data_IF_012797088274
#
_entry.id   IF_012797088274
#
_cell.length_a   1.000
_cell.length_b   1.000
_cell.length_c   1.000
_cell.angle_alpha   90.00
_cell.angle_beta   90.00
_cell.angle_gamma   90.00
#
_symmetry.space_group_name_H-M   'P 1'
#
loop_
_entity.id
_entity.type
_entity.pdbx_description
1 polymer ?
#
# COMPACT_ATOMS: atom_id res chain seq x y z
N UNK A 1 -6.43 -45.36 4.83
CA UNK A 1 -5.51 -43.83 5.50
C UNK A 1 -5.94 -42.52 4.35
N UNK A 2 -6.66 -41.85 5.23
CA UNK A 2 -6.88 -40.63 4.70
C UNK A 2 -6.64 -39.88 6.10
N UNK A 3 -5.60 -38.59 5.43
CA UNK A 3 -5.38 -37.73 6.27
C UNK A 3 -6.11 -36.25 5.50
N UNK A 4 -6.82 -35.92 6.48
CA UNK A 4 -7.70 -33.97 6.59
C UNK A 4 -6.27 -33.62 6.92
N UNK A 5 -6.10 -32.53 6.12
CA UNK A 5 -5.21 -31.47 6.55
C UNK A 5 -6.03 -30.36 6.79
N UNK A 6 -6.16 -29.54 8.08
CA UNK A 6 -6.93 -28.10 7.89
C UNK A 6 -5.82 -27.12 8.59
N UNK A 7 -5.72 -26.51 7.11
CA UNK A 7 -4.66 -25.25 7.23
C UNK A 7 -5.67 -23.92 7.79
N UNK A 8 -5.78 -23.54 8.49
CA UNK A 8 -6.56 -22.19 9.42
C UNK A 8 -5.23 -21.16 9.01
N UNK A 9 -5.10 -20.26 8.41
CA UNK A 9 -4.20 -19.00 8.10
C UNK A 9 -5.19 -18.42 9.04
N UNK A 10 -4.12 -17.60 9.94
CA UNK A 10 -3.85 -16.68 10.99
C UNK A 10 -2.97 -17.15 12.32
N UNK A 11 -2.19 -16.30 12.07
CA UNK A 11 -0.98 -16.37 13.35
C UNK A 11 -0.46 -17.57 13.23
N UNK A 12 0.76 -17.85 12.92
CA UNK A 12 1.98 -18.66 13.58
C UNK A 12 1.85 -19.53 13.18
N UNK A 13 1.78 -20.55 12.41
CA UNK A 13 1.65 -22.20 11.96
C UNK A 13 1.37 -23.19 13.36
N UNK A 14 0.52 -23.21 13.60
CA UNK A 14 0.08 -24.74 15.08
C UNK A 14 -0.92 -25.56 13.39
N UNK A 15 0.42 -26.58 12.91
CA UNK A 15 -0.23 -27.75 12.05
C UNK A 15 -0.85 -28.66 12.99
N UNK A 16 -2.16 -29.07 13.54
CA UNK A 16 -3.03 -29.96 14.00
C UNK A 16 -2.96 -31.00 13.19
N UNK A 17 -2.39 -32.08 13.63
CA UNK A 17 -2.80 -33.31 13.07
C UNK A 17 -3.20 -34.53 13.67
N UNK A 18 -4.10 -34.69 12.64
CA UNK A 18 -5.44 -35.69 13.37
C UNK A 18 -5.12 -37.09 13.02
N UNK A 19 -4.61 -37.84 13.49
CA UNK A 19 -4.81 -39.08 12.68
C UNK A 19 -5.60 -40.45 13.71
N UNK A 20 -6.23 -40.58 12.97
CA UNK A 20 -7.62 -42.09 13.34
C UNK A 20 -6.77 -43.11 13.35
N UNK A 21 -6.73 -44.23 13.96
CA UNK A 21 -5.73 -45.37 13.61
C UNK A 21 -7.42 -46.12 14.53
N UNK A 22 -7.50 -47.25 13.65
CA UNK A 22 -8.43 -48.30 14.49
C UNK A 22 -7.59 -49.63 14.40
N UNK A 23 -7.29 -49.86 15.52
CA UNK A 23 -6.94 -51.63 16.28
C UNK A 23 -7.28 -51.93 17.21
N UNK A 24 -7.86 -53.05 16.63
CA UNK A 24 -8.79 -54.44 17.82
C UNK A 24 -9.84 -53.71 18.98
N UNK A 25 -10.73 -53.57 18.27
CA UNK A 25 -11.85 -52.69 19.59
C UNK A 25 -11.76 -51.32 19.53
N UNK A 26 -11.52 -51.08 19.76
CA UNK A 26 -10.51 -49.37 20.07
C UNK A 26 -10.52 -48.20 18.74
N UNK A 27 -11.09 -46.65 19.25
CA UNK A 27 -10.95 -45.72 18.57
C UNK A 27 -9.78 -44.35 18.77
N UNK A 28 -8.37 -45.06 18.57
CA UNK A 28 -7.08 -43.72 19.22
C UNK A 28 -7.17 -42.50 18.96
N UNK A 29 -7.78 -41.56 18.81
CA UNK A 29 -7.87 -40.15 18.44
C UNK A 29 -6.41 -39.30 18.85
N UNK A 30 -5.30 -39.19 18.29
CA UNK A 30 -3.81 -38.73 18.23
C UNK A 30 -4.32 -37.33 17.78
N UNK A 31 -3.92 -36.01 18.89
CA UNK A 31 -3.77 -34.91 18.53
C UNK A 31 -2.31 -34.22 18.87
N UNK A 32 -1.96 -33.60 18.06
CA UNK A 32 -0.68 -33.12 18.01
C UNK A 32 -0.57 -31.97 17.46
N UNK A 33 -0.05 -30.65 18.81
CA UNK A 33 -0.27 -29.82 18.71
C UNK A 33 1.47 -29.25 18.73
N UNK A 34 2.21 -28.44 17.99
CA UNK A 34 3.71 -28.08 18.04
C UNK A 34 3.81 -26.71 17.77
N UNK A 35 3.17 -26.16 19.10
CA UNK A 35 3.73 -24.58 19.60
C UNK A 35 5.47 -25.00 19.70
N UNK A 36 6.49 -23.86 18.67
CA UNK A 36 7.59 -24.08 19.17
C UNK A 36 8.60 -24.19 20.78
N UNK A 37 8.81 -25.28 21.10
CA UNK A 37 9.75 -25.69 22.27
C UNK A 37 8.85 -26.83 23.10
N UNK A 38 7.46 -27.72 23.40
CA UNK A 38 7.14 -28.63 23.60
C UNK A 38 6.08 -29.19 23.04
N UNK A 39 6.13 -30.43 23.00
CA UNK A 39 5.01 -31.39 21.78
C UNK A 39 4.05 -32.19 23.24
N UNK A 40 2.81 -31.35 23.61
CA UNK A 40 1.91 -32.11 24.41
C UNK A 40 1.06 -32.97 24.00
N UNK A 41 1.23 -34.04 24.10
CA UNK A 41 0.62 -35.53 23.94
C UNK A 41 -0.49 -35.85 24.54
N UNK A 42 -2.08 -35.64 23.52
CA UNK A 42 -3.16 -35.80 24.37
C UNK A 42 -3.67 -37.21 23.92
N UNK A 43 -3.81 -38.38 24.97
CA UNK A 43 -4.21 -39.73 24.04
C UNK A 43 -5.55 -39.87 24.85
N UNK A 44 -6.86 -40.09 24.36
CA UNK A 44 -8.14 -40.75 24.19
C UNK A 44 -8.26 -42.35 23.92
N UNK A 45 -8.45 -42.90 25.11
CA UNK A 45 -9.00 -44.25 24.30
C UNK A 45 -10.23 -44.18 25.26
N UNK A 46 -11.31 -44.75 23.71
CA UNK A 46 -13.03 -44.52 23.94
C UNK A 46 -13.07 -46.27 23.94
N UNK A 47 -13.37 -46.84 24.76
CA UNK A 47 -14.25 -48.43 24.73
C UNK A 47 -15.65 -48.38 23.37
N UNK A 48 -15.35 -49.28 22.52
CA UNK A 48 -16.47 -49.72 21.54
C UNK A 48 -17.36 -50.51 21.85
N UNK A 49 -18.80 -50.01 23.04
CA UNK A 49 -19.57 -50.66 23.73
C UNK A 49 -20.27 -51.23 22.03
N UNK A 50 -20.79 -52.20 21.44
CA UNK A 50 -21.62 -53.05 20.46
C UNK A 50 -22.94 -53.30 21.10
N UNK A 51 -23.62 -52.03 20.87
CA UNK A 51 -25.26 -52.06 21.29
C UNK A 51 -25.98 -51.43 19.83
N UNK A 52 -27.01 -52.19 19.22
CA UNK A 52 -27.17 -52.44 17.86
C UNK A 52 -28.27 -51.35 17.78
N UNK A 53 -27.22 -49.90 16.70
CA UNK A 53 -27.76 -48.59 16.16
C UNK A 53 -26.92 -48.63 15.21
N UNK A 54 -27.97 -47.56 14.00
CA UNK A 54 -26.85 -47.59 12.96
C UNK A 54 -25.69 -46.95 12.74
N UNK A 55 -25.19 -46.76 12.22
CA UNK A 55 -24.06 -46.69 12.12
C UNK A 55 -23.30 -44.81 11.79
N UNK A 56 -24.73 -44.50 10.97
CA UNK A 56 -24.69 -43.08 10.75
C UNK A 56 -25.12 -42.03 12.16
N UNK A 57 -25.52 -42.67 12.92
CA UNK A 57 -26.23 -41.57 13.96
C UNK A 57 -24.46 -41.38 14.94
N UNK A 58 -23.82 -42.36 14.93
CA UNK A 58 -22.89 -41.65 15.89
C UNK A 58 -21.69 -41.12 15.67
N UNK A 59 -21.65 -40.73 14.01
CA UNK A 59 -20.92 -39.70 13.59
C UNK A 59 -21.06 -38.28 13.80
N UNK A 60 -22.06 -38.00 14.21
CA UNK A 60 -22.93 -36.93 14.46
C UNK A 60 -22.88 -36.30 15.61
N UNK A 61 -22.65 -37.36 16.82
CA UNK A 61 -22.46 -36.84 18.08
C UNK A 61 -21.05 -36.91 18.45
N UNK A 62 -20.28 -37.54 17.98
CA UNK A 62 -18.47 -37.46 17.84
C UNK A 62 -18.16 -35.86 17.89
N UNK A 63 -18.53 -35.45 16.44
CA UNK A 63 -18.38 -34.13 15.56
C UNK A 63 -18.68 -33.06 16.61
N UNK A 64 -19.90 -33.17 16.99
CA UNK A 64 -20.66 -32.01 18.00
C UNK A 64 -19.63 -31.87 18.95
N UNK A 65 -19.25 -32.99 19.75
CA UNK A 65 -18.67 -32.88 21.05
C UNK A 65 -17.57 -31.99 20.75
N UNK A 66 -16.72 -32.61 20.21
CA UNK A 66 -15.37 -32.01 19.76
C UNK A 66 -15.42 -30.57 19.32
N UNK A 67 -16.45 -30.47 18.94
CA UNK A 67 -16.78 -28.78 18.45
C UNK A 67 -17.01 -28.10 19.06
N UNK A 68 -17.77 -28.17 20.45
CA UNK A 68 -18.28 -27.20 21.52
C UNK A 68 -17.14 -26.97 22.68
N UNK A 69 -16.29 -27.99 22.58
CA UNK A 69 -15.09 -28.22 23.38
C UNK A 69 -13.87 -27.17 22.51
N UNK A 70 -13.61 -27.39 21.26
CA UNK A 70 -12.72 -26.33 20.99
C UNK A 70 -13.69 -24.99 21.05
N UNK A 71 -14.97 -24.67 20.78
CA UNK A 71 -15.15 -23.00 21.02
C UNK A 71 -14.87 -22.31 22.60
N UNK A 72 -15.04 -23.28 23.31
CA UNK A 72 -14.36 -22.86 25.07
C UNK A 72 -12.82 -22.78 25.14
N UNK A 73 -12.13 -23.26 24.46
CA UNK A 73 -10.85 -23.12 24.38
C UNK A 73 -10.21 -21.83 23.41
N UNK A 74 -11.00 -21.42 22.52
CA UNK A 74 -10.82 -20.55 21.17
C UNK A 74 -11.17 -19.14 22.28
N UNK A 75 -11.87 -18.99 23.23
CA UNK A 75 -12.99 -18.08 24.21
C UNK A 75 -11.33 -17.38 25.00
N UNK A 76 -10.67 -18.39 25.65
CA UNK A 76 -9.55 -18.15 26.58
C UNK A 76 -8.04 -17.40 25.46
N UNK A 77 -7.68 -17.69 24.59
CA UNK A 77 -6.96 -16.77 24.03
C UNK A 77 -7.32 -15.83 23.09
N UNK A 78 -8.66 -14.93 23.55
CA UNK A 78 -9.15 -13.53 22.98
C UNK A 78 -8.42 -12.39 23.66
N UNK A 79 -7.82 -12.60 24.62
CA UNK A 79 -7.28 -11.52 25.48
C UNK A 79 -6.14 -10.63 25.67
N UNK A 80 -5.84 -10.47 24.39
CA UNK A 80 -4.81 -9.40 24.49
C UNK A 80 -4.83 -8.41 22.96
N UNK A 81 -6.04 -7.44 24.00
CA UNK A 81 -6.34 -6.13 23.43
C UNK A 81 -4.91 -5.40 22.64
N UNK A 82 -4.72 -5.41 21.75
CA UNK A 82 -3.63 -4.24 21.28
C UNK A 82 -4.15 -3.23 22.05
N UNK A 83 -3.45 -2.39 22.86
CA UNK A 83 -3.74 -0.61 23.08
C UNK A 83 -3.20 -0.64 21.73
N UNK A 84 -4.09 0.52 21.12
CA UNK A 84 -3.98 1.17 19.94
C UNK A 84 -2.55 2.01 20.23
N UNK A 85 -1.62 2.20 19.35
CA UNK A 85 -0.39 2.81 19.23
C UNK A 85 -0.20 4.22 19.59
N UNK A 86 -0.63 4.58 20.86
CA UNK A 86 -0.30 5.76 20.89
C UNK A 86 0.69 6.79 20.29
N UNK A 87 0.50 7.63 19.21
CA UNK A 87 1.14 8.27 19.04
C UNK A 87 2.39 9.02 20.04
N UNK A 88 3.75 9.16 20.15
CA UNK A 88 3.76 9.93 21.51
C UNK A 88 4.79 11.10 21.04
N UNK A 89 4.63 11.99 21.54
CA UNK A 89 5.02 13.66 21.67
C UNK A 89 5.64 14.22 22.28
N UNK A 90 6.47 15.33 22.43
CA UNK A 90 7.16 15.67 23.14
C UNK A 90 7.58 17.17 22.77
N UNK A 91 7.91 18.59 23.45
CA UNK A 91 7.85 20.12 23.38
C UNK A 91 9.55 19.69 22.57
N UNK A 92 9.51 20.31 21.18
CA UNK A 92 10.86 20.79 20.87
C UNK A 92 11.74 21.46 21.46
N UNK A 93 12.95 20.78 21.25
CA UNK A 93 14.07 21.64 22.28
C UNK A 93 14.42 23.28 22.00
N UNK A 94 15.53 23.57 21.80
CA UNK A 94 15.93 25.02 21.91
C UNK A 94 14.96 25.87 21.11
N UNK A 95 14.51 26.97 21.41
CA UNK A 95 13.70 28.13 21.31
C UNK A 95 14.43 28.59 19.25
N UNK A 96 15.92 28.53 20.07
CA UNK A 96 16.55 28.77 18.91
C UNK A 96 16.25 28.54 17.48
N UNK A 97 16.65 27.24 17.51
CA UNK A 97 16.34 26.16 15.88
C UNK A 97 14.92 26.31 15.19
N UNK A 98 14.01 26.15 16.15
CA UNK A 98 12.72 27.33 15.69
C UNK A 98 12.27 28.25 14.96
N UNK A 99 13.04 29.11 15.80
CA UNK A 99 13.14 30.50 15.10
C UNK A 99 14.01 30.75 13.99
N UNK A 100 15.08 30.07 13.19
CA UNK A 100 16.00 29.90 12.44
C UNK A 100 14.93 29.24 11.37
N UNK A 101 14.02 28.27 11.62
CA UNK A 101 13.99 27.37 10.41
C UNK A 101 12.45 28.22 10.07
N UNK A 102 11.42 28.97 11.53
CA UNK A 102 10.92 30.07 10.71
C UNK A 102 11.37 31.00 10.12
N UNK A 103 12.46 31.73 9.89
CA UNK A 103 12.93 32.72 9.52
C UNK A 103 13.13 32.40 8.09
N UNK A 104 13.65 31.58 8.06
CA UNK A 104 14.12 30.34 6.60
C UNK A 104 12.56 30.19 5.90
N UNK A 105 11.58 29.89 6.33
CA UNK A 105 10.22 29.22 6.06
C UNK A 105 9.53 30.67 5.41
N UNK A 106 10.05 31.32 6.37
CA UNK A 106 9.32 33.05 6.18
C UNK A 106 9.43 33.80 4.82
N UNK A 107 11.13 33.34 4.31
CA UNK A 107 11.65 34.00 3.75
C UNK A 107 11.57 33.20 1.94
N UNK A 108 11.65 32.15 2.58
CA UNK A 108 11.25 31.00 0.87
C UNK A 108 9.67 31.02 0.50
N UNK A 109 8.50 31.21 1.92
CA UNK A 109 7.30 30.82 1.04
C UNK A 109 6.42 32.52 1.18
N UNK A 110 7.24 33.48 1.63
CA UNK A 110 6.87 34.73 0.86
C UNK A 110 5.61 34.82 2.53
N UNK A 111 5.67 34.37 3.64
CA UNK A 111 4.74 34.33 4.61
C UNK A 111 5.00 34.89 5.82
N UNK A 112 4.15 35.84 6.60
CA UNK A 112 4.95 36.33 7.83
C UNK A 112 5.30 35.48 9.11
N UNK A 113 6.75 35.84 9.08
CA UNK A 113 7.45 35.62 10.34
C UNK A 113 7.15 34.73 11.30
N UNK A 114 6.00 36.00 12.27
CA UNK A 114 5.59 36.12 13.66
C UNK A 114 4.75 35.06 13.34
N UNK A 115 3.77 34.79 12.21
CA UNK A 115 2.77 33.96 12.34
C UNK A 115 3.42 32.35 12.32
N UNK A 116 4.67 31.96 11.01
CA UNK A 116 5.32 31.29 11.30
C UNK A 116 5.60 30.74 13.02
N UNK A 117 6.33 31.69 13.67
CA UNK A 117 7.19 31.03 15.21
C UNK A 117 5.46 30.77 15.62
N UNK A 118 4.62 31.72 15.40
CA UNK A 118 3.61 31.16 16.20
C UNK A 118 3.29 29.51 16.14
N UNK A 119 2.71 28.96 14.53
CA UNK A 119 2.75 27.61 14.21
C UNK A 119 3.85 27.01 14.98
N UNK A 120 5.00 26.60 14.32
CA UNK A 120 6.20 26.04 15.16
C UNK A 120 6.15 26.02 16.43
N UNK A 121 5.69 27.09 17.29
CA UNK A 121 5.36 27.29 18.80
C UNK A 121 4.46 25.91 19.03
N UNK A 122 3.81 25.85 18.34
CA UNK A 122 2.53 24.49 18.63
C UNK A 122 3.37 23.73 18.33
N UNK A 123 4.00 23.29 17.16
CA UNK A 123 4.24 21.68 16.48
C UNK A 123 5.56 20.89 17.89
N UNK A 124 4.82 19.68 18.08
CA UNK A 124 5.84 18.76 19.17
C UNK A 124 6.08 17.65 17.89
N UNK A 125 7.39 17.16 19.24
CA UNK A 125 8.40 15.95 17.99
C UNK A 125 7.88 14.83 18.21
N UNK A 126 7.35 13.98 17.12
CA UNK A 126 6.92 12.77 17.44
C UNK A 126 8.37 12.06 17.34
N UNK A 127 7.92 11.05 18.54
CA UNK A 127 8.93 10.48 18.93
C UNK A 127 9.41 9.14 18.55
N UNK A 128 10.11 8.57 17.46
CA UNK A 128 10.30 7.00 17.15
C UNK A 128 10.12 7.20 15.78
N UNK A 129 9.72 8.98 14.99
CA UNK A 129 10.00 8.82 13.64
C UNK A 129 10.88 8.99 12.73
N UNK A 130 12.09 8.72 13.19
CA UNK A 130 12.87 8.30 12.98
C UNK A 130 13.61 6.94 11.91
N UNK A 131 12.51 5.97 13.33
CA UNK A 131 12.77 4.75 13.06
C UNK A 131 12.43 4.11 11.72
N UNK A 132 11.34 5.29 11.35
CA UNK A 132 9.70 4.69 10.21
C UNK A 132 10.86 5.48 8.95
N UNK A 133 11.74 6.20 9.36
CA UNK A 133 12.46 6.68 7.95
C UNK A 133 13.78 6.23 7.27
N UNK A 134 14.39 5.05 7.84
CA UNK A 134 15.42 4.21 7.88
C UNK A 134 14.68 3.27 6.47
N UNK A 135 15.41 2.95 5.76
CA UNK A 135 15.22 2.08 4.60
C UNK A 135 15.28 0.99 5.12
N UNK A 136 14.49 -0.36 4.95
CA UNK A 136 14.22 -1.44 5.36
C UNK A 136 15.77 -1.91 5.50
N UNK A 137 16.36 -3.15 6.19
CA UNK A 137 17.66 -4.15 5.82
C UNK A 137 17.76 -4.84 4.46
N UNK A 138 18.95 -4.54 4.11
CA UNK A 138 19.01 -5.04 2.50
C UNK A 138 18.77 -6.49 2.63
N UNK A 139 18.89 -7.29 4.00
CA UNK A 139 18.34 -8.92 3.93
C UNK A 139 17.04 -8.99 3.85
N UNK A 140 15.79 -8.25 3.82
CA UNK A 140 14.95 -8.43 3.30
C UNK A 140 14.58 -8.41 2.03
N UNK A 141 14.19 -9.60 1.11
CA UNK A 141 14.42 -10.01 -0.30
C UNK A 141 12.87 -9.34 -0.60
N UNK A 142 13.02 -8.31 -1.96
CA UNK A 142 11.83 -8.13 -2.32
C UNK A 142 11.26 -9.01 -2.92
N UNK A 143 9.74 -8.82 -2.86
CA UNK A 143 8.70 -10.12 -3.04
C UNK A 143 7.25 -9.33 -3.92
N UNK A 144 7.54 -9.16 -5.25
CA UNK A 144 5.79 -8.48 -5.29
C UNK A 144 4.46 -9.29 -5.40
N UNK A 145 4.76 -10.64 -5.44
CA UNK A 145 4.11 -11.64 -5.03
C UNK A 145 3.25 -11.41 -3.57
N UNK A 146 3.98 -10.88 -2.65
CA UNK A 146 3.56 -10.61 -1.47
C UNK A 146 3.13 -8.96 -1.21
N UNK A 147 3.51 -8.44 -2.24
CA UNK A 147 3.43 -6.54 -1.95
C UNK A 147 1.61 -6.83 -3.12
N UNK A 148 1.64 -7.43 -4.02
CA UNK A 148 0.36 -7.37 -4.80
C UNK A 148 -0.60 -7.71 -3.81
N UNK A 149 -0.50 -8.97 -3.28
CA UNK A 149 -1.95 -9.34 -2.45
C UNK A 149 -2.35 -8.39 -1.11
N UNK A 150 -1.74 -7.17 -0.64
CA UNK A 150 -1.39 -6.31 0.36
C UNK A 150 -2.70 -5.40 -0.50
N UNK A 151 -3.13 -5.12 -1.58
CA UNK A 151 -3.67 -4.10 -2.24
C UNK A 151 -4.87 -4.66 -2.98
N UNK A 152 -4.40 -6.27 -3.77
CA UNK A 152 -5.21 -7.00 -4.64
C UNK A 152 -5.99 -7.86 -3.73
N UNK A 153 -7.14 -7.82 -3.32
CA UNK A 153 -7.95 -8.72 -1.59
C UNK A 153 -9.16 -7.84 -1.92
N UNK A 154 -10.14 -9.10 -1.54
CA UNK A 154 -11.34 -9.08 -1.74
C UNK A 154 -11.66 -7.84 -1.15
N UNK A 155 -11.60 -7.24 -0.26
CA UNK A 155 -12.15 -6.28 0.90
C UNK A 155 -11.88 -4.84 0.28
N UNK A 156 -10.99 -4.69 -0.54
CA UNK A 156 -10.39 -3.18 -1.24
C UNK A 156 -11.09 -3.45 -2.42
N UNK A 157 -11.27 -4.70 -3.24
CA UNK A 157 -12.13 -4.87 -4.71
C UNK A 157 -13.45 -4.03 -4.03
N UNK A 158 -14.09 -4.85 -3.05
CA UNK A 158 -15.33 -4.27 -3.17
C UNK A 158 -15.73 -3.21 -2.86
N UNK A 159 -14.84 -2.37 -1.71
CA UNK A 159 -14.73 -0.97 -1.72
C UNK A 159 -14.34 -0.14 -2.78
N UNK A 160 -13.38 -0.60 -3.68
CA UNK A 160 -13.36 -0.11 -5.13
C UNK A 160 -14.69 0.05 -5.88
N UNK A 161 -15.38 -1.10 -6.22
CA UNK A 161 -15.99 -1.35 -7.27
C UNK A 161 -17.43 0.12 -6.34
N UNK A 162 -17.68 0.07 -4.98
CA UNK A 162 -18.60 0.73 -4.76
C UNK A 162 -18.17 2.35 -4.82
N UNK A 163 -16.74 2.47 -4.94
CA UNK A 163 -16.46 3.70 -4.76
C UNK A 163 -16.62 4.40 -6.07
N UNK A 164 -16.27 3.48 -7.26
CA UNK A 164 -16.60 3.45 -8.73
C UNK A 164 -17.60 3.89 -8.82
N UNK A 165 -18.69 3.22 -8.38
CA UNK A 165 -20.53 3.19 -8.66
C UNK A 165 -20.95 4.86 -7.98
N UNK A 166 -20.33 5.04 -6.57
CA UNK A 166 -21.00 6.10 -5.93
C UNK A 166 -20.30 7.46 -6.73
N UNK A 167 -19.04 7.20 -7.24
CA UNK A 167 -18.21 8.50 -7.85
C UNK A 167 -18.20 8.54 -9.37
N UNK A 168 -19.30 7.76 -9.97
CA UNK A 168 -18.90 7.34 -11.76
C UNK A 168 -18.73 8.69 -12.53
N UNK A 169 -19.77 9.66 -12.32
CA UNK A 169 -20.00 10.98 -13.29
C UNK A 169 -18.56 11.56 -12.86
N UNK A 170 -17.87 11.78 -11.77
CA UNK A 170 -16.66 12.49 -11.27
C UNK A 170 -15.32 11.60 -12.06
N UNK A 171 -15.57 10.51 -11.97
CA UNK A 171 -14.49 9.82 -12.13
C UNK A 171 -14.61 9.59 -13.90
N UNK A 172 -15.83 9.48 -14.76
CA UNK A 172 -16.19 9.73 -16.40
C UNK A 172 -15.68 11.06 -16.63
N UNK A 173 -15.80 12.26 -15.59
CA UNK A 173 -15.70 13.79 -16.30
C UNK A 173 -13.97 13.75 -16.22
N UNK A 174 -13.02 13.07 -14.78
CA UNK A 174 -11.85 13.01 -14.78
C UNK A 174 -11.30 12.63 -15.90
N UNK A 175 -11.63 11.45 -16.00
CA UNK A 175 -10.84 11.00 -17.60
C UNK A 175 -11.20 11.71 -18.99
N UNK A 176 -12.92 12.16 -19.31
CA UNK A 176 -12.69 13.01 -20.32
C UNK A 176 -11.81 14.35 -20.10
N UNK A 177 -11.77 15.60 -18.77
CA UNK A 177 -11.12 16.36 -19.05
C UNK A 177 -8.83 15.74 -19.12
N UNK A 178 -8.90 14.90 -18.58
CA UNK A 178 -7.44 14.86 -18.45
C UNK A 178 -6.62 13.61 -19.31
N UNK A 179 -7.69 12.82 -19.79
CA UNK A 179 -7.45 11.69 -20.58
C UNK A 179 -6.72 10.30 -19.74
N UNK A 180 -6.93 10.21 -18.69
CA UNK A 180 -6.48 9.30 -17.59
C UNK A 180 -7.53 8.23 -17.38
N UNK A 181 -7.36 7.40 -17.36
CA UNK A 181 -8.35 6.05 -17.28
C UNK A 181 -9.29 6.06 -15.79
N UNK A 182 -10.10 5.64 -15.68
CA UNK A 182 -11.24 5.53 -14.57
C UNK A 182 -10.46 4.34 -13.59
N UNK A 183 -9.97 3.84 -14.12
CA UNK A 183 -9.25 2.36 -13.19
C UNK A 183 -8.18 2.55 -12.87
N UNK A 184 -7.50 3.92 -13.27
CA UNK A 184 -6.24 4.08 -12.84
C UNK A 184 -6.30 5.22 -11.39
N UNK A 185 -6.75 5.77 -11.56
CA UNK A 185 -7.55 6.70 -10.73
C UNK A 185 -8.28 6.57 -9.63
N UNK A 186 -9.16 5.27 -9.70
CA UNK A 186 -9.38 4.44 -8.40
C UNK A 186 -8.43 3.36 -7.86
N UNK A 187 -7.75 2.75 -8.74
CA UNK A 187 -6.33 2.03 -8.35
C UNK A 187 -5.73 3.12 -7.31
N UNK A 188 -5.36 3.85 -7.83
CA UNK A 188 -4.08 5.37 -6.48
C UNK A 188 -5.31 5.23 -5.34
N UNK A 189 -6.50 5.65 -5.73
CA UNK A 189 -7.18 5.75 -4.66
C UNK A 189 -7.45 5.04 -3.72
N UNK A 190 -7.64 3.77 -3.98
CA UNK A 190 -7.67 2.23 -3.69
C UNK A 190 -6.12 2.20 -2.48
N UNK A 191 -5.14 1.90 -3.21
CA UNK A 191 -3.96 1.99 -2.43
C UNK A 191 -3.39 2.61 -1.86
N UNK A 192 -3.67 4.20 -1.77
CA UNK A 192 -3.24 5.03 -1.10
C UNK A 192 -4.23 5.28 0.32
N UNK A 193 -5.14 5.25 0.15
CA UNK A 193 -6.35 5.31 1.64
C UNK A 193 -7.08 4.38 2.01
N UNK A 194 -7.01 3.41 0.89
CA UNK A 194 -8.53 2.31 1.27
C UNK A 194 -9.95 2.57 1.11
N UNK A 195 -9.94 3.76 -0.55
CA UNK A 195 -11.03 4.26 -0.46
C UNK A 195 -11.65 5.60 0.88
N UNK A 196 -10.71 6.69 1.01
CA UNK A 196 -10.29 7.18 2.04
C UNK A 196 -10.65 6.55 3.76
N UNK A 197 -10.56 5.54 3.64
CA UNK A 197 -10.71 4.93 5.55
C UNK A 197 -9.25 4.90 6.14
N UNK A 198 -7.60 5.24 5.11
CA UNK A 198 -6.84 5.23 6.18
C UNK A 198 -5.96 6.59 5.63
N UNK A 199 -6.39 7.34 5.80
CA UNK A 199 -5.88 8.68 5.06
C UNK A 199 -4.55 8.81 6.61
N UNK A 200 -4.66 8.54 7.30
CA UNK A 200 -3.23 8.72 8.84
C UNK A 200 -3.70 9.59 9.69
N UNK A 201 -3.23 9.11 10.88
CA UNK A 201 -3.61 10.15 11.84
C UNK A 201 -2.45 11.09 12.65
N UNK A 202 -1.07 10.89 12.05
CA UNK A 202 -0.47 11.83 12.42
C UNK A 202 -0.87 13.57 12.37
N UNK A 203 -0.43 14.48 13.28
CA UNK A 203 -0.44 15.98 12.72
C UNK A 203 1.05 16.39 11.96
N UNK A 204 0.58 16.66 10.54
CA UNK A 204 1.32 16.94 9.97
C UNK A 204 2.21 18.12 10.03
N UNK A 205 1.69 18.75 10.61
CA UNK A 205 2.63 20.11 11.64
C UNK A 205 3.93 19.27 12.23
N UNK A 206 3.44 18.55 13.13
CA UNK A 206 4.22 17.79 14.35
C UNK A 206 5.22 16.65 13.40
N UNK A 207 4.87 16.03 11.97
CA UNK A 207 6.05 15.18 11.33
C UNK A 207 6.96 16.18 10.76
N UNK A 208 6.27 16.86 10.08
CA UNK A 208 6.86 17.76 8.85
C UNK A 208 8.08 18.79 9.82
N UNK A 209 7.59 19.23 11.19
CA UNK A 209 8.83 19.89 12.00
C UNK A 209 10.02 18.80 12.49
N UNK A 210 9.45 17.78 12.45
CA UNK A 210 10.01 16.92 13.06
C UNK A 210 11.07 16.23 12.16
N UNK A 211 10.47 15.92 10.78
CA UNK A 211 11.87 15.80 10.27
C UNK A 211 12.55 16.91 9.22
N UNK A 212 11.88 18.02 9.21
CA UNK A 212 12.41 18.99 9.07
C UNK A 212 13.90 19.54 9.83
N UNK A 213 14.08 18.99 11.53
CA UNK A 213 15.02 19.30 12.40
C UNK A 213 15.57 18.24 12.41
N UNK A 214 15.04 17.02 12.63
CA UNK A 214 15.70 15.76 12.92
C UNK A 214 15.60 14.69 12.24
N UNK A 215 15.65 14.61 10.75
CA UNK A 215 16.31 13.61 10.35
C UNK A 215 17.48 12.56 10.47
N UNK A 216 17.06 11.33 10.61
CA UNK A 216 17.87 10.66 11.14
C UNK A 216 19.43 10.31 9.90
N UNK A 217 20.21 10.83 11.20
CA UNK A 217 21.78 11.29 10.12
C UNK A 217 22.28 10.06 9.84
N UNK A 218 21.86 8.75 10.03
CA UNK A 218 21.88 7.45 9.84
C UNK A 218 21.82 7.20 8.31
N UNK A 219 20.87 7.94 7.59
CA UNK A 219 20.14 7.61 6.10
C UNK A 219 20.75 8.02 5.29
N UNK A 220 21.22 6.97 3.99
CA UNK A 220 22.09 7.25 2.97
C UNK A 220 22.09 9.01 2.23
N UNK A 221 20.47 9.57 2.44
CA UNK A 221 20.50 10.72 1.82
C UNK A 221 19.92 11.84 2.67
N UNK A 222 20.28 11.43 4.07
CA UNK A 222 19.98 12.36 5.19
C UNK A 222 19.65 13.80 4.93
N UNK A 223 20.96 14.38 4.06
CA UNK A 223 20.94 15.98 3.85
C UNK A 223 19.63 16.40 3.24
N UNK A 224 19.67 15.50 2.06
CA UNK A 224 18.77 15.65 0.79
C UNK A 224 17.24 15.93 1.40
N UNK A 225 17.05 14.36 2.19
CA UNK A 225 15.69 14.17 2.85
C UNK A 225 15.16 14.90 3.65
N UNK A 226 16.24 15.94 4.47
CA UNK A 226 15.88 16.78 5.41
C UNK A 226 15.44 17.99 4.87
N UNK A 227 16.59 18.71 3.80
CA UNK A 227 16.07 19.44 3.00
C UNK A 227 14.84 19.51 2.27
N UNK A 228 14.36 18.30 1.93
CA UNK A 228 12.79 17.90 1.24
C UNK A 228 11.96 18.37 2.40
N UNK A 229 12.11 17.92 3.55
CA UNK A 229 10.84 17.77 4.74
C UNK A 229 10.83 19.57 4.85
N UNK A 230 12.11 19.88 5.12
CA UNK A 230 12.07 21.63 5.11
C UNK A 230 10.94 22.37 4.22
N UNK A 231 11.05 22.02 3.48
CA UNK A 231 10.94 22.35 1.91
C UNK A 231 9.61 22.12 2.18
N UNK A 232 8.91 20.91 2.22
CA UNK A 232 7.38 20.41 2.59
C UNK A 232 6.64 21.16 3.78
N UNK A 233 7.38 21.47 4.66
CA UNK A 233 6.64 22.32 5.92
C UNK A 233 6.49 23.73 5.54
N UNK A 234 7.37 24.02 4.72
CA UNK A 234 7.22 25.55 4.04
C UNK A 234 5.69 25.63 2.95
N UNK A 235 5.77 24.91 2.30
CA UNK A 235 4.62 24.46 1.44
C UNK A 235 3.37 24.19 2.32
N UNK A 236 3.36 23.24 3.35
CA UNK A 236 2.18 23.37 4.43
C UNK A 236 1.94 24.58 4.78
N UNK A 237 2.83 25.18 5.82
CA UNK A 237 2.69 26.27 6.76
C UNK A 237 1.82 27.29 5.33
N UNK A 238 2.59 27.33 3.76
CA UNK A 238 1.54 28.32 2.83
C UNK A 238 0.54 28.46 2.68
N UNK A 239 -0.11 27.01 2.62
CA UNK A 239 -1.22 26.55 2.32
C UNK A 239 -2.24 26.41 3.62
N UNK A 240 -1.10 26.40 4.54
CA UNK A 240 -2.75 27.03 5.92
C UNK A 240 -2.83 27.86 6.17
N UNK A 241 -1.62 28.68 5.91
CA UNK A 241 -1.64 30.43 6.23
C UNK A 241 -2.63 31.01 4.96
N UNK A 242 -2.72 30.83 3.85
CA UNK A 242 -4.28 30.92 2.80
C UNK A 242 -5.42 30.23 3.16
N UNK A 243 -5.64 29.75 4.28
CA UNK A 243 -7.01 29.20 4.63
C UNK A 243 -7.69 30.31 5.85
N UNK A 244 -8.93 30.68 5.56
CA UNK A 244 -9.53 31.63 6.37
C UNK A 244 -9.61 31.01 7.74
N UNK A 245 -9.26 30.12 8.14
CA UNK A 245 -9.19 30.06 9.38
C UNK A 245 -8.03 29.02 9.76
N UNK A 246 -7.33 29.47 9.29
CA UNK A 246 -5.58 28.57 10.13
C UNK A 246 -5.75 27.28 10.15
N UNK A 247 -6.61 26.38 9.51
CA UNK A 247 -6.36 24.93 9.95
C UNK A 247 -5.47 23.91 10.21
N UNK A 248 -4.77 24.35 11.21
CA UNK A 248 -3.21 23.55 11.60
C UNK A 248 -3.26 22.10 12.01
N UNK A 249 -4.64 21.55 12.28
CA UNK A 249 -4.71 20.43 12.86
C UNK A 249 -5.29 19.30 11.90
N UNK A 250 -4.85 19.39 10.28
CA UNK A 250 -4.88 18.57 9.58
C UNK A 250 -3.89 17.31 9.73
N UNK A 251 -4.65 16.12 10.07
CA UNK A 251 -3.26 14.82 10.12
C UNK A 251 -3.46 13.94 9.00
N UNK A 252 -2.19 13.20 8.91
CA UNK A 252 -2.05 12.59 7.58
C UNK A 252 -1.42 11.39 7.80
N UNK A 253 -0.29 10.49 7.04
CA UNK A 253 0.74 9.90 7.31
C UNK A 253 1.88 10.15 8.11
N UNK A 254 2.75 9.28 8.66
CA UNK A 254 3.99 9.38 9.04
C UNK A 254 4.97 10.38 8.31
N UNK A 255 4.81 10.21 7.05
CA UNK A 255 5.87 11.05 6.23
C UNK A 255 5.11 12.39 5.82
N UNK A 256 3.64 12.69 6.33
CA UNK A 256 2.97 14.33 6.36
C UNK A 256 2.05 14.49 4.97
N UNK A 257 2.62 13.09 4.30
CA UNK A 257 0.83 13.16 3.41
C UNK A 257 -0.34 12.82 3.43
N UNK A 258 -1.01 13.91 2.81
CA UNK A 258 -2.42 13.84 3.20
C UNK A 258 -3.58 13.21 2.48
N UNK A 259 -4.84 13.52 3.05
CA UNK A 259 -6.32 13.31 2.22
C UNK A 259 -6.27 12.11 1.56
N UNK A 260 -7.25 11.96 0.72
CA UNK A 260 -7.64 11.28 -0.06
C UNK A 260 -6.36 10.25 -1.18
N UNK A 261 -5.48 11.05 -1.59
CA UNK A 261 -4.67 11.02 -2.46
C UNK A 261 -3.27 10.64 -1.50
N UNK A 262 -3.24 11.06 -1.11
CA UNK A 262 -1.89 10.95 0.06
C UNK A 262 -1.06 11.78 -0.42
N UNK A 263 -0.96 13.34 -1.18
CA UNK A 263 -0.33 14.23 -1.61
C UNK A 263 0.34 14.78 -0.37
N UNK A 264 1.77 15.51 -0.92
CA UNK A 264 2.47 16.27 -0.06
C UNK A 264 1.74 17.33 -0.02
N UNK A 265 2.48 18.10 0.66
CA UNK A 265 2.16 19.62 0.44
C UNK A 265 2.61 20.45 -0.61
N UNK A 266 3.83 20.28 -1.13
CA UNK A 266 3.84 20.32 -2.49
C UNK A 266 3.01 20.11 -3.30
N UNK A 267 2.59 18.53 -3.15
CA UNK A 267 1.99 17.89 -4.44
C UNK A 267 0.33 18.59 -4.53
N UNK A 268 0.17 19.01 -3.33
CA UNK A 268 -1.48 19.59 -3.08
C UNK A 268 -1.38 21.00 -3.89
N UNK A 269 -0.29 21.63 -3.55
CA UNK A 269 -0.05 23.05 -3.64
C UNK A 269 0.08 22.82 -5.62
N UNK A 270 0.43 22.22 -6.15
CA UNK A 270 0.67 21.88 -7.70
C UNK A 270 -0.45 21.81 -8.45
N UNK A 271 -1.02 20.31 -7.85
CA UNK A 271 -1.86 19.51 -9.02
C UNK A 271 -3.19 18.92 -8.41
N UNK A 272 -3.74 19.93 -6.99
CA UNK A 272 -4.61 20.02 -6.56
C UNK A 272 -5.62 20.69 -6.77
N UNK A 273 -7.42 20.78 -7.31
CA UNK A 273 -8.12 21.67 -8.36
C UNK A 273 -9.27 21.28 -7.68
N UNK A 274 -10.28 22.37 -7.76
CA UNK A 274 -10.88 22.27 -7.04
C UNK A 274 -12.46 21.50 -7.98
N UNK A 275 -12.55 20.37 -8.09
CA UNK A 275 -13.01 19.70 -9.08
C UNK A 275 -14.61 19.36 -9.18
N UNK A 276 -15.61 20.30 -8.06
CA UNK A 276 -16.63 20.35 -7.96
C UNK A 276 -17.01 21.38 -8.30
N UNK A 277 -16.00 22.78 -8.29
CA UNK A 277 -16.37 24.26 -8.82
C UNK A 277 -16.87 24.76 -7.52
N UNK A 278 -17.01 24.29 -6.12
CA UNK A 278 -17.58 24.91 -5.45
C UNK A 278 -16.54 26.08 -4.76
N UNK A 279 -15.88 25.78 -5.14
CA UNK A 279 -14.45 27.40 -4.66
C UNK A 279 -13.54 27.42 -3.85
N UNK A 280 -13.35 25.65 -3.57
CA UNK A 280 -12.50 25.31 -2.27
C UNK A 280 -11.87 23.80 -2.69
N UNK A 281 -10.59 23.87 -2.44
CA UNK A 281 -9.87 22.02 -2.61
C UNK A 281 -9.53 21.68 -1.14
N UNK A 282 -10.72 20.78 -1.36
CA UNK A 282 -10.56 19.88 0.23
C UNK A 282 -10.66 18.44 -0.33
N UNK A 283 -8.92 17.87 -0.23
CA UNK A 283 -8.72 16.20 -0.56
C UNK A 283 -9.01 15.77 0.67
N UNK A 284 -9.33 16.12 1.89
CA UNK A 284 -9.05 15.84 3.35
C UNK A 284 -10.52 15.09 3.37
N UNK A 285 -12.10 15.77 2.72
CA UNK A 285 -13.16 15.25 3.04
C UNK A 285 -13.86 15.37 1.51
N UNK A 286 -13.64 15.88 0.42
CA UNK A 286 -14.32 15.75 -0.79
C UNK A 286 -13.22 14.92 -1.80
N UNK A 287 -14.28 13.40 -1.86
CA UNK A 287 -13.53 12.60 -3.00
C UNK A 287 -13.51 13.24 -4.28
N UNK A 288 -14.51 14.17 -4.75
CA UNK A 288 -14.54 14.67 -6.08
C UNK A 288 -13.05 15.45 -6.69
N UNK A 289 -12.98 16.01 -5.77
CA UNK A 289 -11.75 17.20 -5.54
C UNK A 289 -10.55 16.10 -5.68
N UNK A 290 -10.32 14.92 -4.79
CA UNK A 290 -9.18 13.88 -4.90
C UNK A 290 -9.36 13.58 -5.86
N UNK A 291 -10.80 12.80 -6.72
CA UNK A 291 -10.12 12.59 -8.46
C UNK A 291 -9.67 13.41 -9.43
N UNK A 292 -10.32 14.23 -9.46
CA UNK A 292 -9.74 15.91 -10.21
C UNK A 292 -8.52 15.69 -9.89
N UNK A 293 -7.82 15.98 -8.87
CA UNK A 293 -6.33 16.04 -8.33
C UNK A 293 -5.66 14.78 -8.82
N UNK A 294 -6.09 13.89 -8.50
CA UNK A 294 -5.20 12.63 -8.81
C UNK A 294 -4.51 12.31 -10.47
N UNK A 295 -5.98 12.93 -11.23
CA UNK A 295 -6.23 13.08 -12.78
C UNK A 295 -5.33 14.04 -13.06
N UNK A 296 -5.33 15.24 -12.95
CA UNK A 296 -4.30 16.45 -12.99
C UNK A 296 -2.92 15.88 -12.70
N UNK A 297 -2.89 15.27 -11.95
CA UNK A 297 -1.32 14.50 -11.18
C UNK A 297 -0.85 14.01 -12.60
N UNK A 298 -1.12 13.14 -13.00
CA UNK A 298 -0.79 12.48 -13.96
C UNK A 298 -0.73 13.04 -15.36
N UNK A 299 -1.59 13.94 -15.50
CA UNK A 299 -1.28 14.49 -16.83
C UNK A 299 -0.53 15.64 -16.43
N UNK A 300 0.06 16.32 -15.71
CA UNK A 300 1.16 17.07 -15.74
C UNK A 300 2.26 16.33 -15.44
N UNK A 301 2.53 15.05 -15.39
CA UNK A 301 3.31 14.39 -15.62
C UNK A 301 3.60 13.93 -16.61
N UNK A 302 2.72 14.00 -17.79
CA UNK A 302 2.93 13.60 -18.95
C UNK A 302 1.81 12.43 -19.63
N UNK A 303 0.84 12.08 -19.23
CA UNK A 303 -0.23 10.82 -19.22
C UNK A 303 -0.10 11.20 -20.62
N UNK A 304 -0.18 9.71 -21.63
CA UNK A 304 -0.47 10.27 -22.66
C UNK A 304 -1.72 9.59 -22.89
N UNK A 305 -2.80 9.84 -23.50
CA UNK A 305 -4.49 9.14 -23.40
C UNK A 305 -4.29 8.35 -24.86
N UNK A 306 -4.53 7.28 -24.09
CA UNK A 306 -4.81 5.78 -24.95
C UNK A 306 -3.36 5.09 -25.21
N UNK A 307 -2.50 5.63 -24.37
CA UNK A 307 -1.30 4.14 -24.39
C UNK A 307 -1.34 3.72 -23.45
N UNK A 308 -1.01 2.11 -23.69
CA UNK A 308 -1.37 1.07 -22.54
C UNK A 308 0.11 1.52 -21.49
N UNK A 309 -0.31 1.10 -20.40
CA UNK A 309 0.91 1.40 -19.35
C UNK A 309 2.32 0.58 -19.50
N UNK A 310 1.69 -1.13 -19.78
CA UNK A 310 3.06 -2.19 -20.04
C UNK A 310 2.75 -2.77 -20.75
N UNK A 311 3.11 -3.95 -21.60
CA UNK A 311 2.91 -5.27 -22.39
C UNK A 311 4.06 -6.21 -21.62
N UNK A 312 3.07 -7.58 -21.89
CA UNK A 312 3.71 -8.53 -21.57
C UNK A 312 5.46 -8.60 -21.73
N UNK A 313 5.91 -9.40 -20.91
CA UNK A 313 7.73 -9.89 -21.16
C UNK A 313 7.79 -11.30 -21.51
N UNK A 314 8.30 -11.01 -22.75
CA UNK A 314 8.78 -12.69 -22.93
C UNK A 314 10.28 -12.57 -23.61
N UNK A 315 11.27 -13.54 -23.46
CA UNK A 315 12.21 -13.73 -23.98
C UNK A 315 13.00 -14.84 -24.58
N UNK A 316 13.78 -14.80 -25.97
CA UNK A 316 14.50 -15.23 -26.02
C UNK A 316 15.56 -15.63 -25.95
N UNK A 317 15.64 -16.28 -24.86
CA UNK A 317 16.88 -16.67 -23.65
C UNK A 317 18.57 -17.25 -24.39
N UNK A 318 18.74 -17.39 -25.82
CA UNK A 318 19.75 -17.11 -26.21
C UNK A 318 20.13 -16.32 -26.97
N UNK A 319 19.47 -15.07 -27.10
CA UNK A 319 19.98 -13.46 -27.54
C UNK A 319 19.79 -12.72 -26.12
N UNK A 320 19.62 -12.85 -25.23
CA UNK A 320 18.91 -12.16 -24.24
C UNK A 320 20.07 -11.15 -23.55
N UNK A 321 20.00 -9.94 -23.90
CA UNK A 321 20.92 -8.72 -23.10
C UNK A 321 20.09 -8.39 -21.97
N UNK A 322 20.12 -9.36 -20.74
CA UNK A 322 19.66 -8.30 -19.37
C UNK A 322 20.00 -7.25 -18.93
N UNK A 323 21.45 -7.59 -18.92
CA UNK A 323 22.26 -6.60 -18.67
C UNK A 323 22.04 -4.94 -18.89
N UNK A 324 22.10 -5.06 -19.86
CA UNK A 324 22.00 -3.76 -20.63
C UNK A 324 20.31 -3.22 -20.65
N UNK A 325 19.57 -4.23 -21.03
CA UNK A 325 18.06 -3.91 -20.45
C UNK A 325 17.51 -3.17 -19.37
N UNK A 326 17.81 -3.85 -17.99
CA UNK A 326 17.96 -3.24 -16.86
C UNK A 326 18.75 -1.91 -16.81
N UNK A 327 19.67 -1.66 -17.18
CA UNK A 327 20.46 -0.81 -16.53
C UNK A 327 19.37 0.62 -16.50
N UNK A 328 18.94 1.03 -17.02
CA UNK A 328 17.85 2.63 -16.91
C UNK A 328 16.86 1.75 -15.85
N UNK A 329 16.64 0.83 -15.08
CA UNK A 329 15.52 0.66 -14.01
C UNK A 329 14.51 1.18 -14.63
N UNK A 330 13.63 1.85 -14.10
CA UNK A 330 12.17 1.97 -14.93
C UNK A 330 12.24 3.35 -15.98
N UNK A 331 13.66 3.42 -16.19
CA UNK A 331 13.54 5.03 -17.60
C UNK A 331 12.87 4.04 -18.91
N UNK A 332 12.04 4.36 -19.54
CA UNK A 332 12.05 4.02 -20.63
C UNK A 332 12.91 4.58 -21.63
N UNK A 333 13.71 3.68 -22.05
CA UNK A 333 15.41 4.16 -22.58
C UNK A 333 15.43 3.55 -24.20
N UNK A 334 14.37 2.22 -24.21
CA UNK A 334 14.78 1.72 -25.67
C UNK A 334 13.60 1.66 -26.63
N UNK A 335 13.66 2.05 -27.54
CA UNK A 335 12.77 1.46 -28.98
C UNK A 335 12.40 -0.20 -29.35
N UNK A 336 11.10 -0.27 -29.60
CA UNK A 336 10.28 -1.70 -29.43
C UNK A 336 11.97 -2.57 -30.18
N UNK A 337 12.23 -1.91 -31.79
CA UNK A 337 13.39 -2.79 -32.47
C UNK A 337 14.85 -3.12 -31.56
N UNK A 338 15.03 -2.00 -30.27
CA UNK A 338 16.41 -1.95 -30.09
C UNK A 338 16.15 -2.90 -28.98
N UNK A 339 14.89 -3.07 -28.47
CA UNK A 339 14.48 -4.28 -27.57
C UNK A 339 14.49 -5.83 -27.90
N UNK A 340 14.01 -5.64 -28.78
CA UNK A 340 14.12 -7.19 -30.23
C UNK A 340 15.88 -7.70 -30.13
N UNK A 341 16.45 -6.37 -30.62
CA UNK A 341 17.60 -6.75 -31.20
C UNK A 341 18.24 -7.46 -29.57
N UNK A 342 18.12 -7.13 -28.54
CA UNK A 342 18.63 -7.35 -27.39
C UNK A 342 17.70 -8.66 -26.75
N UNK A 343 17.11 -9.64 -27.39
CA UNK A 343 16.29 -11.17 -27.19
C UNK A 343 15.18 -10.49 -26.44
N UNK A 344 14.45 -9.37 -26.48
CA UNK A 344 12.93 -9.57 -25.57
C UNK A 344 12.00 -9.80 -27.28
N UNK A 345 10.92 -10.72 -27.05
CA UNK A 345 9.89 -10.77 -28.16
C UNK A 345 8.33 -10.21 -27.64
N UNK A 346 8.62 -9.01 -28.46
CA UNK A 346 7.38 -8.05 -28.19
C UNK A 346 6.10 -8.62 -28.65
N UNK A 347 4.93 -8.53 -28.24
CA UNK A 347 3.82 -8.41 -28.87
C UNK A 347 4.13 -8.04 -30.42
N UNK A 348 2.46 -8.24 -30.97
CA UNK A 348 2.26 -7.38 -32.03
C UNK A 348 2.33 -5.80 -31.41
N UNK A 349 1.04 -5.26 -30.77
CA UNK A 349 0.75 -3.85 -30.02
C UNK A 349 2.14 -3.17 -29.31
N UNK A 350 3.12 -4.16 -28.61
CA UNK A 350 4.06 -3.82 -28.35
C UNK A 350 5.22 -3.25 -29.38
N UNK A 351 5.55 -4.13 -30.48
CA UNK A 351 6.52 -4.15 -31.50
C UNK A 351 6.26 -2.46 -32.11
N UNK A 352 4.69 -2.11 -32.38
CA UNK A 352 3.52 -1.17 -33.11
C UNK A 352 4.34 0.28 -32.60
N UNK A 353 4.68 0.21 -30.81
CA UNK A 353 5.20 1.12 -29.97
C UNK A 353 5.57 2.08 -30.24
N UNK A 354 5.38 3.38 -30.39
CA UNK A 354 6.25 4.78 -30.85
C UNK A 354 7.37 5.74 -30.34
N UNK A 355 7.35 5.30 -29.06
CA UNK A 355 7.57 5.85 -27.78
C UNK A 355 8.91 4.68 -27.17
N UNK A 356 9.13 5.06 -25.89
CA UNK A 356 10.38 4.41 -25.42
C UNK A 356 9.86 3.48 -24.58
N UNK A 357 10.51 2.58 -23.90
CA UNK A 357 10.28 0.84 -23.27
C UNK A 357 11.51 0.48 -22.81
N UNK A 358 10.86 0.48 -21.11
CA UNK A 358 11.52 -0.05 -20.49
C UNK A 358 11.47 -1.58 -20.09
N UNK A 359 12.55 -2.46 -19.54
CA UNK A 359 11.80 -3.99 -18.80
C UNK A 359 12.26 -3.57 -17.65
N UNK A 360 11.10 -3.91 -16.78
CA UNK A 360 10.63 -3.76 -15.46
C UNK A 360 10.85 -4.96 -15.31
N UNK A 361 11.57 -4.97 -14.16
CA UNK A 361 12.33 -6.46 -13.61
C UNK A 361 11.03 -6.54 -11.77
N UNK A 362 10.30 -7.64 -11.29
CA UNK A 362 9.93 -7.66 -9.94
C UNK A 362 10.36 -8.20 -9.24
N UNK A 363 11.23 -8.61 -8.13
CA UNK A 363 11.47 -9.59 -7.53
C UNK A 363 10.45 -10.64 -6.78
N UNK A 364 11.04 -11.81 -6.28
CA UNK A 364 9.63 -12.44 -5.77
C UNK A 364 10.10 -13.20 -4.75
N UNK A 365 11.30 -13.01 -3.88
CA UNK A 365 12.20 -13.55 -2.88
C UNK A 365 13.11 -14.01 -3.82
N UNK A 366 13.15 -15.54 -3.02
CA UNK A 366 13.50 -16.75 -3.99
C UNK A 366 12.81 -17.17 -5.03
N UNK A 367 11.84 -17.12 -5.37
CA UNK A 367 11.12 -17.38 -6.94
C UNK A 367 12.03 -16.46 -7.72
N UNK A 368 11.71 -17.23 -9.25
CA UNK A 368 12.31 -16.48 -10.63
C UNK A 368 11.48 -14.86 -10.50
N UNK A 369 11.70 -13.73 -10.85
CA UNK A 369 11.65 -12.49 -11.19
C UNK A 369 10.10 -12.80 -11.57
N UNK A 370 9.25 -11.41 -11.78
CA UNK A 370 8.28 -11.15 -12.80
C UNK A 370 8.85 -10.16 -13.56
N UNK A 371 8.47 -10.12 -14.64
CA UNK A 371 8.79 -8.78 -16.07
C UNK A 371 7.47 -8.00 -16.65
N UNK A 372 7.49 -7.17 -16.61
CA UNK A 372 6.68 -6.09 -17.65
C UNK A 372 7.52 -5.08 -18.55
N UNK A 373 6.97 -4.90 -20.26
CA UNK A 373 7.86 -4.04 -20.54
C UNK A 373 6.89 -3.02 -20.13
N UNK A 374 7.37 -2.06 -19.98
CA UNK A 374 7.30 -0.16 -19.01
C UNK A 374 6.98 0.54 -20.38
N UNK A 375 6.15 0.99 -20.78
CA UNK A 375 5.57 2.61 -21.82
C UNK A 375 6.42 3.44 -20.80
N UNK A 376 5.98 4.67 -21.49
CA UNK A 376 6.17 6.22 -20.76
C UNK A 376 4.93 6.16 -19.75
N UNK A 377 3.79 5.41 -19.69
CA UNK A 377 2.59 5.79 -19.29
C UNK A 377 2.70 5.01 -17.91
N UNK A 378 3.57 3.82 -17.76
CA UNK A 378 4.06 3.09 -16.36
C UNK A 378 5.06 3.84 -15.95
N UNK A 379 5.95 4.85 -16.31
CA UNK A 379 6.78 5.63 -15.80
C UNK A 379 5.87 6.86 -15.00
N UNK A 380 4.80 7.35 -16.07
CA UNK A 380 4.25 8.33 -15.12
C UNK A 380 3.91 8.16 -13.84
N UNK A 381 3.28 6.56 -13.77
CA UNK A 381 2.57 6.12 -12.44
C UNK A 381 3.58 5.66 -11.95
N UNK A 382 5.21 5.47 -11.95
CA UNK A 382 6.12 5.32 -11.16
C UNK A 382 6.20 6.70 -10.30
N UNK A 383 6.05 7.64 -11.24
CA UNK A 383 6.16 9.40 -10.20
C UNK A 383 5.31 9.89 -9.33
N UNK A 384 4.58 9.41 -8.85
CA UNK A 384 3.56 9.09 -7.82
C UNK A 384 4.44 8.13 -6.83
N UNK A 385 4.80 7.76 -6.61
CA UNK A 385 5.49 7.01 -5.24
C UNK A 385 6.92 5.89 -5.90
N UNK A 386 7.73 6.84 -6.66
CA UNK A 386 9.29 6.03 -7.67
C UNK A 386 9.33 5.00 -7.20
N UNK A 387 7.94 3.67 -7.45
CA UNK A 387 8.33 2.32 -7.52
C UNK A 387 7.59 1.89 -8.68
N UNK A 388 8.53 0.76 -9.36
CA UNK A 388 7.74 -0.30 -10.07
C UNK A 388 6.77 -1.29 -9.18
N UNK A 389 6.70 -1.71 -8.40
CA UNK A 389 5.84 -2.58 -7.71
C UNK A 389 4.72 -1.68 -7.01
N UNK A 390 5.05 -0.52 -6.96
CA UNK A 390 3.60 0.49 -6.69
C UNK A 390 2.99 1.03 -7.97
N UNK A 391 3.41 1.11 -8.76
CA UNK A 391 3.08 1.55 -9.79
C UNK A 391 2.22 0.00 -10.78
N UNK A 392 2.84 -1.11 -10.78
CA UNK A 392 2.12 -2.51 -11.03
C UNK A 392 0.59 -2.55 -10.09
N UNK A 393 0.70 -2.26 -8.62
CA UNK A 393 -0.53 -2.93 -7.88
C UNK A 393 -1.48 -1.75 -7.92
N UNK A 394 -1.14 -0.44 -8.65
CA UNK A 394 -1.97 0.40 -8.51
C UNK A 394 -2.89 0.57 -9.87
N UNK A 395 -1.92 -0.21 -10.76
CA UNK A 395 -2.86 -0.58 -12.58
C UNK A 395 -3.35 -1.45 -12.17
N UNK A 396 -2.90 -2.67 -11.46
CA UNK A 396 -3.69 -3.89 -11.10
C UNK A 396 -5.03 -4.23 -10.36
N UNK A 397 -4.84 -3.09 -9.43
CA UNK A 397 -6.04 -3.26 -8.45
C UNK A 397 -7.00 -2.46 -9.22
N UNK A 398 -6.92 -1.48 -10.18
CA UNK A 398 -7.81 -0.24 -11.13
C UNK A 398 -8.31 -1.74 -11.91
N UNK A 399 -7.69 -2.65 -12.38
CA UNK A 399 -7.63 -3.14 -13.63
C UNK A 399 -8.98 -4.60 -13.41
N UNK A 400 -8.87 -4.78 -12.00
CA UNK A 400 -9.76 -5.94 -11.21
C UNK A 400 -10.70 -5.47 -11.06
N UNK A 401 -10.84 -3.96 -10.90
CA UNK A 401 -12.16 -3.57 -10.19
C UNK A 401 -12.98 -3.31 -11.67
N UNK A 402 -12.11 -2.85 -12.14
CA UNK A 402 -12.95 -2.52 -13.62
C UNK A 402 -13.09 -3.90 -14.19
N UNK A 403 -13.10 -5.06 -14.33
CA UNK A 403 -13.73 -6.05 -14.59
C UNK A 403 -14.70 -6.40 -14.36
N UNK A 404 -14.99 -6.62 -12.41
CA UNK A 404 -15.84 -6.18 -11.58
C UNK A 404 -17.34 -5.32 -11.70
N UNK A 405 -16.46 -4.47 -12.44
CA UNK A 405 -17.78 -3.41 -12.84
C UNK A 405 -18.24 -3.68 -14.49
N UNK A 406 -17.70 -4.64 -15.42
CA UNK A 406 -18.50 -4.89 -16.41
C UNK A 406 -18.90 -6.16 -16.23
N UNK A 407 -18.69 -6.89 -15.22
CA UNK A 407 -19.16 -8.68 -14.92
C UNK A 407 -20.88 -7.90 -14.36
N UNK A 408 -20.94 -7.17 -13.84
CA UNK A 408 -22.21 -6.83 -12.64
C UNK A 408 -23.21 -6.06 -13.77
N UNK A 409 -22.77 -5.63 -14.77
CA UNK A 409 -23.65 -5.07 -16.19
C UNK A 409 -24.42 -5.83 -16.77
#
# INVERSE_FOLDING_TARGET
MSGAHFVSSTFRMCVITCFVHMRDECIELSLTCKPSFSSIFYRVKLPILITSFPMRFLFFFAVFFACTCSSAALAAVHGKKHKPHQIRTTPFGPRAELAQLASDISQDQQIPVAWVRHQLSNARRVQGLEKLMMPPPTSSPKNWTAYQARFIEPRRIEAGVKFWQTHKEALERAQNTYGVPVELIVGVIGVETFYGQHMGKYKVLDVLTTLALHFPPEHPRAQERQAFFKSELGYFLKMVHAQPKGQVAITGSYAGAMGWPQFMPSSWTRFAVDFDGDGRIDLLKNPVDAIGSVANYFKAFGWQTGMPTHYPAQFDEAKLDKSTLLAPDILPSFSAASMQDKGMVLTSDAQQHKGNLALVELFNGSDSPSYVVGTENFYVVTRYNWSSYYALAVIELGAVIASEIKNAR
#
